data_IF_660808693167
#
_entry.id   IF_660808693167
#
_cell.length_a   1.000
_cell.length_b   1.000
_cell.length_c   1.000
_cell.angle_alpha   90.00
_cell.angle_beta   90.00
_cell.angle_gamma   90.00
#
_symmetry.space_group_name_H-M   'P 1'
#
loop_
_entity.id
_entity.type
_entity.pdbx_description
1 polymer ?
#
# COMPACT_ATOMS: atom_id res chain seq x y z
N UNK A 1 -13.68 -37.45 29.09
CA UNK A 1 -13.66 -37.10 27.94
C UNK A 1 -13.72 -35.32 27.82
N UNK A 2 -12.41 -34.90 27.92
CA UNK A 2 -12.35 -33.49 28.02
C UNK A 2 -12.10 -32.83 26.85
N UNK A 3 -13.32 -31.94 26.67
CA UNK A 3 -13.43 -30.73 25.82
C UNK A 3 -13.17 -29.76 25.60
N UNK A 4 -11.53 -29.84 25.41
CA UNK A 4 -10.96 -28.47 25.58
C UNK A 4 -10.75 -28.41 24.04
N UNK A 5 -11.31 -27.19 23.20
CA UNK A 5 -10.81 -26.65 22.21
C UNK A 5 -11.04 -25.09 21.48
N UNK A 6 -10.52 -24.26 22.56
CA UNK A 6 -10.30 -23.53 21.66
C UNK A 6 -11.00 -22.63 21.30
N UNK A 7 -10.77 -21.25 22.26
CA UNK A 7 -10.99 -19.88 22.30
C UNK A 7 -9.81 -19.21 21.42
N UNK A 8 -9.86 -18.96 20.57
CA UNK A 8 -8.90 -18.18 19.53
C UNK A 8 -9.88 -17.87 18.17
N UNK A 9 -10.27 -16.69 17.88
CA UNK A 9 -9.31 -15.73 17.16
C UNK A 9 -10.22 -14.33 16.88
N UNK A 10 -10.23 -13.33 18.01
CA UNK A 10 -10.72 -11.97 17.07
C UNK A 10 -9.36 -12.26 16.07
N UNK A 11 -10.18 -12.16 14.84
CA UNK A 11 -9.47 -13.02 13.26
C UNK A 11 -8.55 -12.19 13.02
N UNK A 12 -7.66 -12.30 12.90
CA UNK A 12 -6.06 -12.27 12.48
C UNK A 12 -6.25 -11.76 11.24
N UNK A 13 -6.79 -10.47 10.79
CA UNK A 13 -7.42 -9.77 9.42
C UNK A 13 -6.08 -8.99 8.95
N UNK A 14 -5.20 -9.26 7.68
CA UNK A 14 -4.55 -8.66 7.02
C UNK A 14 -4.89 -7.66 6.40
N UNK A 15 -4.90 -6.38 6.03
CA UNK A 15 -5.41 -5.35 5.16
C UNK A 15 -4.54 -5.18 4.20
N UNK A 16 -5.13 -5.36 3.30
CA UNK A 16 -5.10 -5.74 1.57
C UNK A 16 -5.11 -4.23 1.17
N UNK A 17 -5.96 -3.38 1.60
CA UNK A 17 -5.82 -1.49 0.82
C UNK A 17 -4.23 -1.07 1.50
N UNK A 18 -4.27 0.12 0.52
CA UNK A 18 -2.73 0.66 0.53
C UNK A 18 -2.90 0.95 1.89
N UNK A 19 -1.81 1.60 2.91
CA UNK A 19 -1.31 1.58 3.91
C UNK A 19 -1.63 3.24 4.24
N UNK A 20 -1.59 3.92 3.36
CA UNK A 20 -2.05 5.11 3.75
C UNK A 20 -3.72 5.76 3.81
N UNK A 21 -4.32 4.83 3.66
CA UNK A 21 -6.04 4.65 3.97
C UNK A 21 -5.96 4.21 5.41
N UNK A 22 -5.01 3.92 6.26
CA UNK A 22 -4.66 2.88 7.64
C UNK A 22 -4.29 4.31 8.15
N UNK A 23 -5.29 4.47 9.71
CA UNK A 23 -5.35 5.40 10.41
C UNK A 23 -3.94 4.79 11.23
N UNK A 24 -3.12 5.83 12.51
CA UNK A 24 -2.23 5.62 12.83
C UNK A 24 -2.41 4.19 13.81
N UNK A 25 -2.73 3.83 14.40
CA UNK A 25 -3.68 2.94 15.34
C UNK A 25 -3.55 1.49 14.63
N UNK A 26 -4.44 1.85 13.29
CA UNK A 26 -4.39 0.57 12.70
C UNK A 26 -3.28 0.03 12.05
N UNK A 27 -2.88 1.13 11.70
CA UNK A 27 -1.41 0.82 10.75
C UNK A 27 -0.16 0.46 11.72
N UNK A 28 -0.22 0.70 12.97
CA UNK A 28 0.59 0.03 14.18
C UNK A 28 0.53 -1.39 14.60
N UNK A 29 -1.22 -1.85 14.44
CA UNK A 29 -1.16 -2.63 15.15
C UNK A 29 -1.29 -3.47 14.03
N UNK A 30 -1.69 -3.49 12.40
CA UNK A 30 -0.79 -4.08 11.02
C UNK A 30 0.77 -4.48 11.05
N UNK A 31 1.32 -3.89 11.95
CA UNK A 31 2.65 -3.69 11.23
C UNK A 31 3.12 -4.94 12.93
N UNK A 32 2.67 -4.51 13.68
CA UNK A 32 2.84 -5.65 14.74
C UNK A 32 2.57 -6.87 14.47
N UNK A 33 1.22 -6.94 14.12
CA UNK A 33 0.83 -8.03 13.34
C UNK A 33 1.71 -8.93 12.26
N UNK A 34 2.18 -8.16 11.50
CA UNK A 34 3.03 -8.56 10.58
C UNK A 34 4.35 -8.73 10.60
N UNK A 35 4.94 -7.93 11.42
CA UNK A 35 6.49 -8.48 12.65
C UNK A 35 6.05 -9.27 12.69
N UNK A 36 4.78 -10.12 13.91
CA UNK A 36 4.46 -11.67 14.73
C UNK A 36 4.67 -12.53 13.54
N UNK A 37 3.82 -12.31 12.35
CA UNK A 37 3.88 -13.19 11.38
C UNK A 37 4.94 -13.42 10.20
N UNK A 38 6.03 -13.09 10.01
CA UNK A 38 7.03 -12.40 9.53
C UNK A 38 8.27 -13.23 10.46
N UNK A 39 8.50 -12.96 11.66
CA UNK A 39 9.26 -13.45 12.58
C UNK A 39 9.72 -14.53 13.00
N UNK A 40 8.09 -15.33 12.79
CA UNK A 40 8.32 -16.27 13.11
C UNK A 40 8.37 -16.92 12.21
N UNK A 41 9.76 -17.61 12.37
CA UNK A 41 10.54 -18.78 11.58
C UNK A 41 10.30 -19.86 10.38
N UNK A 42 11.04 -19.74 9.04
CA UNK A 42 10.92 -20.56 8.40
C UNK A 42 11.01 -21.77 8.26
N UNK A 43 10.75 -22.12 9.63
CA UNK A 43 10.84 -23.76 9.99
C UNK A 43 9.50 -24.11 10.84
N UNK A 44 8.82 -24.34 9.70
CA UNK A 44 7.44 -25.98 9.95
C UNK A 44 6.16 -25.62 11.06
N UNK A 45 6.60 -23.76 11.62
CA UNK A 45 5.47 -23.66 12.50
C UNK A 45 4.87 -22.62 12.48
N UNK A 46 4.67 -21.80 11.25
CA UNK A 46 4.47 -20.63 11.04
C UNK A 46 2.92 -20.78 9.87
N UNK A 47 2.89 -21.90 9.80
CA UNK A 47 1.67 -22.22 8.94
C UNK A 47 0.17 -22.25 9.71
N UNK A 48 0.22 -22.66 10.44
CA UNK A 48 -0.74 -22.73 11.57
C UNK A 48 -1.18 -21.20 12.46
N UNK A 49 -0.83 -20.41 12.14
CA UNK A 49 -1.18 -19.15 12.71
C UNK A 49 -1.31 -18.07 11.62
N UNK A 50 -0.74 -18.48 10.40
CA UNK A 50 -1.35 -17.54 8.74
C UNK A 50 -2.88 -17.62 8.69
N UNK A 51 -3.73 -16.93 8.32
CA UNK A 51 -4.69 -16.75 7.62
C UNK A 51 -5.01 -17.73 6.22
N UNK A 52 -5.80 -18.64 6.15
CA UNK A 52 -5.32 -19.99 5.30
C UNK A 52 -4.40 -19.22 3.64
N UNK A 53 -5.45 -18.16 3.39
CA UNK A 53 -5.18 -17.20 1.97
C UNK A 53 -3.87 -17.08 2.13
N UNK A 54 -2.99 -16.87 3.27
CA UNK A 54 -1.78 -16.17 3.52
C UNK A 54 -0.99 -16.97 3.29
N UNK A 55 -1.29 -18.63 3.14
CA UNK A 55 -0.47 -19.72 3.18
C UNK A 55 0.59 -19.87 1.97
N UNK A 56 1.81 -20.06 1.90
CA UNK A 56 2.93 -20.10 0.94
C UNK A 56 3.06 -18.34 0.08
N UNK A 57 2.53 -17.44 0.46
CA UNK A 57 2.78 -15.98 0.09
C UNK A 57 3.72 -15.09 1.39
N UNK A 58 5.05 -15.96 1.71
CA UNK A 58 5.54 -15.50 2.91
C UNK A 58 6.34 -13.93 2.56
N UNK A 59 6.44 -14.07 1.35
CA UNK A 59 7.66 -12.76 0.03
C UNK A 59 6.58 -11.33 0.57
N UNK A 60 5.02 -11.95 -0.08
CA UNK A 60 4.15 -10.92 -0.22
C UNK A 60 3.73 -10.33 1.55
N UNK A 61 3.82 -10.92 2.45
CA UNK A 61 3.53 -10.27 4.11
C UNK A 61 4.72 -9.74 4.43
N UNK A 62 6.01 -9.98 3.96
CA UNK A 62 7.38 -9.18 3.59
C UNK A 62 7.20 -7.53 3.44
N UNK A 63 6.95 -7.98 1.99
CA UNK A 63 6.86 -6.79 0.95
C UNK A 63 5.08 -6.18 1.76
N UNK A 64 4.49 -6.38 2.40
CA UNK A 64 3.31 -5.43 2.97
C UNK A 64 4.04 -5.02 4.03
N UNK A 65 4.59 -5.82 5.14
CA UNK A 65 5.62 -5.07 6.10
C UNK A 65 6.31 -3.78 5.69
N UNK A 66 7.30 -4.36 4.75
CA UNK A 66 7.79 -2.82 4.13
C UNK A 66 7.07 -1.77 3.83
N UNK A 67 5.89 -2.06 2.94
CA UNK A 67 4.52 -0.85 2.85
C UNK A 67 4.34 0.02 3.91
N UNK A 68 3.67 -0.99 5.32
CA UNK A 68 3.37 -0.36 6.28
C UNK A 68 4.42 0.37 6.74
N UNK A 69 5.84 -0.33 6.94
CA UNK A 69 6.50 0.42 7.58
C UNK A 69 7.48 1.87 6.91
N UNK A 70 7.19 2.39 5.22
CA UNK A 70 7.38 2.76 4.81
C UNK A 70 6.40 4.25 4.74
N UNK A 71 5.01 3.79 4.86
CA UNK A 71 3.77 4.37 5.74
C UNK A 71 4.38 5.36 6.53
N UNK A 72 4.36 4.27 7.94
CA UNK A 72 5.06 4.91 9.06
C UNK A 72 6.06 5.60 8.64
N UNK A 73 7.21 5.70 8.25
CA UNK A 73 8.41 6.47 7.94
C UNK A 73 7.79 7.53 7.55
N UNK A 74 7.01 7.52 6.81
CA UNK A 74 6.20 9.10 6.00
C UNK A 74 5.24 9.65 7.00
N UNK A 75 5.14 9.46 7.54
CA UNK A 75 3.98 9.91 9.16
C UNK A 75 5.32 10.05 10.07
N UNK A 76 6.53 9.98 10.12
CA UNK A 76 7.35 9.85 11.42
C UNK A 76 6.96 9.11 12.22
N UNK A 77 6.88 8.05 12.05
CA UNK A 77 6.03 7.16 13.10
C UNK A 77 7.69 6.32 13.17
N UNK A 78 8.25 5.68 14.20
CA UNK A 78 8.97 4.46 14.53
C UNK A 78 8.87 3.91 14.18
N UNK A 79 9.58 2.96 13.58
CA UNK A 79 9.62 1.68 12.62
C UNK A 79 10.76 0.57 13.24
N UNK A 80 10.99 -0.40 13.24
CA UNK A 80 11.91 -1.33 13.42
C UNK A 80 13.28 -1.50 12.49
N UNK A 81 12.75 -1.03 11.07
CA UNK A 81 13.50 -0.66 9.43
C UNK A 81 13.03 -1.75 8.54
N UNK A 82 13.93 -1.67 7.35
CA UNK A 82 13.26 -2.54 6.18
C UNK A 82 13.60 -3.99 6.42
N UNK A 83 12.80 -4.65 5.87
CA UNK A 83 13.07 -6.45 6.03
C UNK A 83 13.29 -6.70 4.62
N UNK A 84 14.73 -7.56 4.28
CA UNK A 84 14.74 -8.16 2.80
C UNK A 84 13.41 -8.86 2.42
N UNK A 85 13.08 -8.70 1.17
CA UNK A 85 12.31 -9.85 0.49
C UNK A 85 13.87 -10.94 0.00
N UNK A 86 13.20 -11.88 -0.62
CA UNK A 86 13.83 -13.16 -1.45
C UNK A 86 13.71 -11.86 -2.56
N UNK A 87 15.14 -12.40 -3.94
CA UNK A 87 14.51 -11.92 -5.68
C UNK A 87 13.97 -12.64 -5.88
N UNK A 88 13.04 -13.64 -5.53
CA UNK A 88 12.50 -14.50 -6.37
C UNK A 88 10.89 -13.27 -6.71
N UNK A 89 9.78 -14.00 -7.68
CA UNK A 89 8.17 -13.34 -7.73
C UNK A 89 7.32 -12.92 -6.87
N UNK A 90 7.31 -12.26 -6.28
CA UNK A 90 6.28 -11.98 -5.44
C UNK A 90 4.99 -12.65 -5.93
N UNK A 91 4.41 -13.63 -4.70
CA UNK A 91 3.30 -13.97 -5.61
C UNK A 91 2.38 -13.85 -4.14
N UNK A 92 1.14 -12.89 -5.16
CA UNK A 92 0.21 -12.24 -3.79
C UNK A 92 -1.34 -13.37 -3.69
N UNK A 93 -1.71 -13.16 -2.45
CA UNK A 93 -3.00 -14.11 -2.16
C UNK A 93 -4.31 -13.66 -3.51
N UNK A 94 -5.22 -13.82 -3.82
CA UNK A 94 -6.21 -13.42 -4.46
C UNK A 94 -6.89 -12.36 -3.59
N UNK A 95 -7.22 -11.20 -4.19
CA UNK A 95 -7.96 -9.99 -3.76
C UNK A 95 -9.44 -10.87 -3.31
N UNK A 96 -10.18 -11.18 -2.19
CA UNK A 96 -11.13 -11.22 -2.23
C UNK A 96 -12.37 -10.23 -2.06
N UNK A 97 -13.45 -9.73 -2.93
CA UNK A 97 -14.16 -8.96 -3.09
C UNK A 97 -15.06 -8.11 -1.42
N UNK A 98 -15.85 -9.84 -0.41
CA UNK A 98 -16.19 -9.63 0.56
C UNK A 98 -15.12 -9.31 1.65
N UNK A 99 -14.17 -9.65 1.67
CA UNK A 99 -12.79 -8.84 2.35
C UNK A 99 -12.58 -7.37 2.55
N UNK A 100 -12.27 -7.21 1.00
CA UNK A 100 -11.97 -6.39 0.62
C UNK A 100 -13.55 -4.68 1.04
N UNK A 101 -14.46 -5.57 0.86
CA UNK A 101 -15.83 -4.61 1.89
C UNK A 101 -15.68 -4.61 2.93
N UNK A 102 -15.12 -5.48 3.79
CA UNK A 102 -15.21 -5.67 4.93
C UNK A 102 -14.10 -4.59 5.37
N UNK A 103 -13.29 -4.43 5.23
CA UNK A 103 -11.88 -3.49 5.41
C UNK A 103 -12.03 -2.60 5.07
N UNK A 104 -13.05 -2.06 4.09
CA UNK A 104 -13.69 -0.66 3.35
C UNK A 104 -14.55 -0.17 5.03
N UNK A 105 -15.62 -1.15 5.06
CA UNK A 105 -16.51 -0.37 5.89
C UNK A 105 -15.92 -0.01 7.63
N UNK A 106 -14.65 -0.79 7.73
CA UNK A 106 -14.13 -0.91 8.90
C UNK A 106 -13.35 0.52 8.93
N UNK A 107 -12.32 1.07 7.81
CA UNK A 107 -11.84 2.19 7.86
C UNK A 107 -13.03 3.12 7.72
N UNK A 108 -13.92 3.28 6.88
CA UNK A 108 -14.97 4.19 7.26
C UNK A 108 -15.55 4.45 8.53
N UNK A 109 -15.86 3.51 9.14
CA UNK A 109 -16.18 3.66 10.48
C UNK A 109 -15.43 4.24 11.36
N UNK A 110 -13.79 3.74 11.45
CA UNK A 110 -12.80 4.68 11.78
C UNK A 110 -12.81 6.10 11.44
N UNK A 111 -12.53 6.53 10.51
CA UNK A 111 -12.42 7.67 9.90
C UNK A 111 -14.21 8.55 10.62
N UNK A 112 -15.01 8.14 10.26
CA UNK A 112 -16.59 8.87 10.92
C UNK A 112 -15.82 9.26 12.71
N UNK A 113 -15.16 8.40 13.61
CA UNK A 113 -14.56 8.49 14.43
C UNK A 113 -13.40 9.78 14.63
N UNK A 114 -13.29 10.12 13.78
CA UNK A 114 -11.93 10.68 13.72
C UNK A 114 -10.40 10.47 13.37
N UNK A 115 -10.62 9.04 13.28
CA UNK A 115 -9.46 8.02 12.95
C UNK A 115 -9.03 8.61 11.53
N UNK A 116 -8.31 8.82 10.76
CA UNK A 116 -8.29 8.98 9.50
C UNK A 116 -6.40 8.65 9.02
N UNK A 117 -5.97 8.00 8.28
CA UNK A 117 -4.79 8.05 7.42
C UNK A 117 -4.47 8.98 6.66
N UNK A 118 -3.35 8.51 5.89
CA UNK A 118 -2.71 10.29 5.46
C UNK A 118 -4.08 10.47 4.17
N UNK A 119 -4.08 9.31 3.33
CA UNK A 119 -5.06 9.75 2.18
C UNK A 119 -6.32 9.71 2.70
N UNK A 120 -6.82 10.39 2.37
CA UNK A 120 -8.62 10.72 2.42
C UNK A 120 -9.31 9.61 1.85
N UNK A 121 -10.41 8.60 2.32
CA UNK A 121 -11.33 7.69 1.57
C UNK A 121 -11.99 8.79 0.63
N UNK A 122 -11.68 7.87 -0.61
CA UNK A 122 -12.50 8.39 -2.05
C UNK A 122 -14.09 8.09 -2.12
N UNK A 123 -14.82 8.93 -2.28
CA UNK A 123 -15.89 9.35 -2.79
C UNK A 123 -16.42 8.79 -3.78
N UNK A 124 -15.90 9.03 -4.38
CA UNK A 124 -16.04 8.72 -5.86
C UNK A 124 -15.28 7.56 -6.99
N UNK A 125 -15.33 7.07 -8.18
CA UNK A 125 -14.43 6.77 -9.15
C UNK A 125 -13.54 7.85 -9.40
N UNK A 126 -13.29 8.71 -9.45
CA UNK A 126 -12.05 9.55 -9.95
C UNK A 126 -11.43 10.00 -8.50
N UNK A 127 -11.87 10.45 -6.99
CA UNK A 127 -10.74 10.03 -6.35
C UNK A 127 -9.95 9.03 -6.04
N UNK A 128 -11.12 7.88 -6.47
CA UNK A 128 -10.11 6.79 -6.48
C UNK A 128 -8.96 6.50 -7.46
N UNK A 129 -9.03 6.73 -8.70
CA UNK A 129 -8.51 7.20 -9.69
C UNK A 129 -7.08 7.66 -9.45
N UNK A 130 -7.45 9.02 -9.03
CA UNK A 130 -6.34 9.98 -8.52
C UNK A 130 -5.40 9.16 -7.74
N UNK A 131 -5.82 8.62 -6.26
CA UNK A 131 -5.14 8.00 -5.49
C UNK A 131 -4.18 6.84 -6.31
N UNK A 132 -4.24 6.38 -6.94
CA UNK A 132 -3.67 5.22 -7.45
C UNK A 132 -2.90 5.36 -8.64
N UNK A 133 -2.89 6.94 -9.45
CA UNK A 133 -2.77 6.99 -10.56
C UNK A 133 -1.45 6.70 -11.08
N UNK A 134 -0.31 6.84 -9.91
CA UNK A 134 1.33 6.68 -10.10
C UNK A 134 1.61 5.60 -9.66
N UNK A 135 0.80 5.00 -8.53
CA UNK A 135 1.47 3.45 -8.99
C UNK A 135 0.97 2.89 -9.77
N UNK A 136 0.09 3.13 -10.66
CA UNK A 136 -0.16 2.18 -11.94
C UNK A 136 0.60 2.80 -12.88
N UNK A 137 0.57 3.71 -12.95
CA UNK A 137 1.55 4.60 -13.96
C UNK A 137 3.00 4.14 -13.81
N UNK A 138 3.62 3.48 -12.52
CA UNK A 138 4.69 3.13 -12.43
C UNK A 138 5.08 1.34 -12.94
N UNK A 139 4.10 0.98 -12.90
CA UNK A 139 3.80 -0.13 -13.41
C UNK A 139 3.18 -0.71 -14.84
N UNK A 140 1.97 -0.27 -15.47
CA UNK A 140 2.04 -0.70 -16.85
C UNK A 140 1.03 0.70 -17.27
N UNK A 141 1.81 1.15 -18.26
CA UNK A 141 1.07 2.52 -18.83
C UNK A 141 -0.08 2.28 -19.56
N UNK A 142 -0.24 0.95 -20.68
CA UNK A 142 -1.82 0.34 -20.60
C UNK A 142 -2.64 0.46 -20.16
N UNK A 143 -2.18 -0.02 -18.80
CA UNK A 143 -3.17 -0.49 -17.39
C UNK A 143 -3.90 0.84 -17.09
N UNK A 144 -2.77 1.43 -17.00
CA UNK A 144 -3.22 3.59 -16.70
C UNK A 144 -4.21 4.29 -17.42
N UNK A 145 -3.67 4.05 -18.83
CA UNK A 145 -4.50 4.78 -19.69
C UNK A 145 -5.93 3.99 -19.80
N UNK A 146 -5.90 2.47 -19.82
CA UNK A 146 -7.34 1.80 -20.06
C UNK A 146 -7.80 2.29 -18.37
N UNK A 147 -7.69 2.14 -17.36
CA UNK A 147 -8.23 3.00 -16.09
C UNK A 147 -8.94 4.48 -16.28
N UNK A 148 -8.27 4.65 -16.64
CA UNK A 148 -8.16 6.73 -16.75
C UNK A 148 -9.17 6.55 -17.95
N UNK A 149 -9.39 6.34 -19.07
CA UNK A 149 -10.72 6.17 -19.73
C UNK A 149 -12.15 5.36 -19.37
N UNK A 150 -11.73 4.46 -18.54
CA UNK A 150 -13.24 3.71 -17.92
C UNK A 150 -13.82 4.70 -16.96
N UNK A 151 -12.68 5.26 -15.91
CA UNK A 151 -13.13 6.47 -15.29
C UNK A 151 -13.80 7.76 -15.89
N UNK A 152 -13.06 7.57 -16.70
CA UNK A 152 -13.85 9.43 -17.27
C UNK A 152 -14.88 9.05 -17.95
N UNK A 153 -15.24 8.00 -18.64
CA UNK A 153 -16.24 7.36 -19.52
C UNK A 153 -17.67 6.69 -18.43
N UNK A 154 -17.28 7.11 -17.03
CA UNK A 154 -17.66 6.24 -16.37
C UNK A 154 -18.98 4.81 -16.45
N UNK A 155 -17.74 4.13 -16.84
CA UNK A 155 -18.19 2.85 -17.16
C UNK A 155 -17.14 1.78 -16.20
N UNK A 156 -17.26 2.21 -14.76
CA UNK A 156 -16.46 1.66 -14.01
C UNK A 156 -17.15 2.00 -12.47
N UNK A 157 -17.97 0.80 -11.96
CA UNK A 157 -17.87 1.53 -10.44
C UNK A 157 -17.18 1.36 -9.63
N UNK A 158 -17.11 2.10 -8.60
CA UNK A 158 -16.01 2.31 -7.52
C UNK A 158 -15.89 0.91 -6.34
N UNK A 159 -16.30 -0.03 -6.43
CA UNK A 159 -15.91 -1.60 -5.56
C UNK A 159 -15.34 -2.05 -6.96
N UNK A 160 -15.54 -2.05 -8.23
CA UNK A 160 -14.72 -2.86 -9.21
C UNK A 160 -13.38 -2.63 -9.51
N UNK A 161 -13.60 -0.90 -9.42
CA UNK A 161 -12.31 -0.52 -9.82
C UNK A 161 -11.53 -0.34 -8.50
N UNK A 162 -11.82 -0.59 -7.36
CA UNK A 162 -11.30 -0.41 -6.41
C UNK A 162 -10.79 -2.07 -6.51
N UNK A 163 -11.05 -3.06 -6.29
CA UNK A 163 -10.60 -4.52 -6.56
C UNK A 163 -9.33 -4.39 -7.78
N UNK A 164 -9.84 -3.91 -8.78
CA UNK A 164 -9.03 -3.89 -10.02
C UNK A 164 -7.45 -3.07 -9.70
N UNK A 165 -7.69 -2.31 -8.98
CA UNK A 165 -6.93 -1.23 -8.59
C UNK A 165 -5.60 -1.83 -7.60
N UNK A 166 -6.10 -2.23 -6.52
CA UNK A 166 -5.36 -3.54 -5.14
C UNK A 166 -4.92 -4.46 -6.15
N UNK A 167 -5.51 -4.71 -7.01
CA UNK A 167 -4.75 -6.17 -7.71
C UNK A 167 -3.80 -5.79 -8.70
N UNK A 168 -3.66 -4.33 -9.26
CA UNK A 168 -2.37 -4.02 -10.03
C UNK A 168 -1.63 -3.23 -8.95
N UNK A 169 -2.02 -2.88 -8.08
CA UNK A 169 -0.88 -1.99 -7.30
C UNK A 169 0.10 -3.49 -6.80
N UNK A 170 -0.41 -4.81 -6.71
CA UNK A 170 0.76 -5.85 -6.27
C UNK A 170 1.59 -6.19 -7.11
N UNK A 171 1.00 -5.82 -8.70
CA UNK A 171 2.55 -5.84 -9.28
C UNK A 171 3.56 -5.26 -9.17
N UNK A 172 5.37 -5.62 -8.97
CA UNK A 172 6.14 -5.28 -9.40
C UNK A 172 6.46 -4.27 -10.47
N UNK A 173 7.03 -2.95 -9.73
CA UNK A 173 6.59 -2.07 -11.31
C UNK A 173 8.35 -2.33 -11.56
N UNK A 174 8.44 -2.11 -13.27
CA UNK A 174 9.56 -2.12 -13.17
C UNK A 174 10.35 -0.53 -12.69
N UNK A 175 11.84 -0.49 -12.71
CA UNK A 175 12.49 0.25 -12.56
C UNK A 175 12.34 1.61 -13.31
N UNK A 176 12.44 1.33 -14.53
CA UNK A 176 11.78 2.58 -15.31
C UNK A 176 10.62 3.01 -15.57
N UNK A 177 9.70 2.36 -14.72
CA UNK A 177 8.60 2.86 -14.58
C UNK A 177 8.59 3.42 -13.39
N UNK A 178 9.31 2.91 -12.11
CA UNK A 178 9.12 3.70 -10.52
C UNK A 178 9.83 5.09 -11.08
N UNK A 179 10.69 5.48 -12.18
CA UNK A 179 11.53 6.54 -12.33
C UNK A 179 10.46 7.50 -13.16
N UNK A 180 9.77 6.86 -13.80
CA UNK A 180 8.66 7.55 -14.36
C UNK A 180 7.59 8.18 -13.81
N UNK A 181 7.32 7.72 -12.87
CA UNK A 181 6.52 8.18 -11.69
C UNK A 181 6.70 9.04 -10.64
N UNK A 182 8.02 8.64 -10.23
CA UNK A 182 8.41 9.70 -9.44
C UNK A 182 8.93 10.76 -10.24
N UNK A 183 9.24 10.70 -11.42
CA UNK A 183 9.23 12.41 -12.59
C UNK A 183 8.31 13.03 -12.51
N UNK A 184 6.62 12.12 -12.62
CA UNK A 184 5.90 12.83 -12.75
C UNK A 184 4.81 13.28 -11.46
N UNK A 185 5.70 12.94 -10.17
CA UNK A 185 5.12 13.59 -9.24
C UNK A 185 6.30 14.58 -9.05
N UNK A 186 7.81 14.66 -9.01
CA UNK A 186 8.61 15.57 -9.10
C UNK A 186 8.01 17.04 -9.81
N UNK A 187 7.19 17.08 -10.42
CA UNK A 187 6.68 18.08 -11.14
C UNK A 187 6.03 18.97 -10.33
N UNK A 188 5.21 18.16 -9.14
CA UNK A 188 4.47 19.03 -8.12
C UNK A 188 5.38 19.61 -7.24
N UNK A 189 6.51 19.06 -7.10
CA UNK A 189 7.65 19.82 -5.82
C UNK A 189 8.79 20.23 -6.23
N UNK A 190 9.39 20.22 -7.85
CA UNK A 190 10.52 20.87 -8.47
C UNK A 190 10.57 22.56 -8.01
N UNK A 191 9.96 23.06 -7.66
CA UNK A 191 9.81 24.45 -7.41
C UNK A 191 10.53 24.89 -5.99
N UNK A 192 10.77 23.78 -5.04
CA UNK A 192 11.34 23.54 -4.15
C UNK A 192 12.58 22.94 -3.66
N UNK A 193 13.19 22.10 -4.72
CA UNK A 193 13.62 21.55 -4.48
C UNK A 193 15.32 21.92 -5.65
N UNK A 194 16.47 22.09 -5.53
CA UNK A 194 17.87 22.33 -6.52
C UNK A 194 17.95 20.79 -6.75
N UNK A 195 17.53 19.39 -6.49
CA UNK A 195 17.69 18.53 -7.31
C UNK A 195 17.62 18.07 -8.50
N UNK A 196 17.78 17.22 -9.28
CA UNK A 196 17.70 17.21 -10.20
C UNK A 196 17.07 15.71 -10.47
N UNK A 197 15.51 15.78 -10.90
CA UNK A 197 14.77 14.32 -11.30
C UNK A 197 15.67 13.37 -12.14
N UNK A 198 16.53 13.53 -12.61
CA UNK A 198 17.46 12.39 -13.85
C UNK A 198 18.72 12.14 -12.85
N UNK A 199 18.12 11.19 -11.85
CA UNK A 199 19.62 10.44 -11.18
C UNK A 199 18.82 9.53 -11.22
N UNK A 200 20.15 8.40 -10.94
CA UNK A 200 20.14 6.95 -10.65
C UNK A 200 19.70 6.72 -9.38
N UNK A 201 19.69 7.70 -8.45
CA UNK A 201 19.41 7.16 -6.97
C UNK A 201 17.65 7.44 -7.21
N UNK A 202 17.18 6.38 -7.60
CA UNK A 202 15.78 6.42 -7.17
C UNK A 202 15.02 6.47 -5.49
N UNK A 203 15.60 6.14 -4.91
CA UNK A 203 15.30 6.00 -3.08
C UNK A 203 15.39 7.39 -2.64
N UNK A 204 17.03 7.92 -3.18
CA UNK A 204 16.96 9.52 -2.95
C UNK A 204 15.96 10.87 -3.60
N UNK A 205 15.80 10.07 -4.97
CA UNK A 205 14.33 11.06 -5.19
C UNK A 205 13.29 10.98 -4.88
N UNK A 206 12.44 9.65 -4.35
CA UNK A 206 11.30 9.42 -3.59
C UNK A 206 11.59 9.70 -2.33
N UNK A 207 12.53 9.85 -1.23
CA UNK A 207 12.84 10.17 -0.02
C UNK A 207 12.75 11.86 -0.40
N UNK A 208 12.98 12.85 -1.55
CA UNK A 208 13.06 13.95 -1.74
C UNK A 208 11.17 14.60 -1.78
N UNK A 209 10.90 13.46 -2.85
CA UNK A 209 9.55 13.69 -3.42
C UNK A 209 8.46 14.00 -2.37
N UNK A 210 9.07 12.78 -1.17
CA UNK A 210 7.80 12.48 0.22
C UNK A 210 7.99 13.91 1.10
N UNK A 211 9.19 14.21 1.18
CA UNK A 211 9.77 15.48 2.27
C UNK A 211 9.03 16.27 1.86
N UNK A 212 9.14 17.43 0.50
CA UNK A 212 8.75 18.21 0.20
C UNK A 212 7.06 18.09 -0.17
N UNK A 213 6.27 17.23 -0.44
CA UNK A 213 5.25 16.77 -0.48
C UNK A 213 4.69 17.25 0.72
N UNK A 214 5.08 16.31 1.83
CA UNK A 214 4.74 16.88 3.14
C UNK A 214 4.94 17.96 3.84
N UNK A 215 6.12 18.63 3.33
CA UNK A 215 6.33 20.08 4.03
C UNK A 215 5.84 21.09 3.39
N UNK A 216 5.14 20.98 2.15
CA UNK A 216 4.66 21.60 1.57
C UNK A 216 3.06 21.68 1.31
N UNK A 217 2.63 20.29 1.85
CA UNK A 217 1.11 20.22 1.88
C UNK A 217 0.77 19.91 0.67
N UNK A 218 1.08 19.33 -0.47
CA UNK A 218 1.15 19.29 -1.52
C UNK A 218 -0.36 17.66 -1.68
N UNK A 219 -1.33 18.89 -1.65
CA UNK A 219 -2.70 17.61 -2.05
C UNK A 219 -2.82 16.68 -2.50
N UNK A 220 -2.34 17.06 -3.93
CA UNK A 220 -2.17 15.72 -4.47
C UNK A 220 -1.54 14.71 -5.05
N UNK A 221 -0.11 14.75 -3.69
CA UNK A 221 0.68 13.60 -3.47
C UNK A 221 0.65 13.51 -2.46
N UNK A 222 0.10 13.74 -1.10
CA UNK A 222 -0.14 13.07 0.16
C UNK A 222 -1.71 12.67 -0.32
N UNK A 223 -2.30 12.63 -1.39
CA UNK A 223 -3.88 11.72 -1.46
C UNK A 223 -3.34 10.31 -2.27
N UNK A 224 -2.10 10.55 -3.05
CA UNK A 224 -1.58 9.57 -3.38
C UNK A 224 -0.83 7.87 -2.93
N UNK A 225 -1.41 7.10 -3.26
CA UNK A 225 -0.50 5.75 -2.66
C UNK A 225 1.00 5.73 -3.14
N UNK A 226 1.01 6.21 -4.30
CA UNK A 226 2.05 5.69 -4.88
C UNK A 226 3.56 7.01 -4.00
N UNK A 227 2.92 7.76 -3.34
CA UNK A 227 3.91 8.36 -1.82
C UNK A 227 4.73 7.85 -0.86
N UNK A 228 3.55 6.28 -0.94
CA UNK A 228 3.95 5.57 0.73
C UNK A 228 4.41 4.37 0.07
N UNK A 229 4.15 3.81 -1.16
CA UNK A 229 3.99 2.64 -1.56
C UNK A 229 5.35 2.12 -2.44
N UNK A 230 5.73 3.05 -2.96
CA UNK A 230 6.88 2.95 -4.54
C UNK A 230 8.17 2.70 -3.72
N UNK A 231 8.60 3.22 -2.37
CA UNK A 231 9.66 2.95 -1.94
C UNK A 231 9.92 1.34 -1.38
N UNK A 232 8.81 0.87 -0.94
CA UNK A 232 8.35 -0.65 -0.60
C UNK A 232 9.20 -1.80 -1.67
N UNK A 233 9.39 -1.34 -3.11
CA UNK A 233 9.93 -1.50 -4.51
C UNK A 233 11.58 -1.24 -4.58
N UNK A 234 11.80 -0.51 -4.29
CA UNK A 234 13.59 -0.27 -4.09
C UNK A 234 14.65 -0.59 -2.98
#
# INVERSE_FOLDING_TARGET
>A
MLRRTFGLSQKLMIFDLDAGFLDDELLASQMRLLVGLVSTDRARSAGDRLPLAWRGHEDALTLRLNQLMDEMTLRSLATPGTVATTNEAVIWPPTDRDMLQAQLTEIRSRAEKGFKGRIRLPKNEHELWASYKYSLLARNRQAYESFGRRVAARTVNLMDLWLALENASRIAPPEGGIRNALQHMWGYVSGFSSLSPQTDDLDGLAQEVQLLACQHQVSYLINSTALGELRAWL
#
